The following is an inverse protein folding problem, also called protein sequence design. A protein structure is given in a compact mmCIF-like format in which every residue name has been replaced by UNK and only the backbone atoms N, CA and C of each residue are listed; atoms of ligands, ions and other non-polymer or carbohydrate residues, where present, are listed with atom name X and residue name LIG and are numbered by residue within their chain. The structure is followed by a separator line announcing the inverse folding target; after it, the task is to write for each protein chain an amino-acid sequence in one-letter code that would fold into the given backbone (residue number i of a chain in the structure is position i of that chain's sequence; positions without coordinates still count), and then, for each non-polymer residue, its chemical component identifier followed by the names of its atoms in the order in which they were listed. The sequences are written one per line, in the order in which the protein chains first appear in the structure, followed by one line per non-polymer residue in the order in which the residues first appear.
data_IF_697499083042
#
_entry.id   IF_697499083042
#
_cell.length_a   1.000
_cell.length_b   1.000
_cell.length_c   1.000
_cell.angle_alpha   90.00
_cell.angle_beta   90.00
_cell.angle_gamma   90.00
#
_symmetry.space_group_name_H-M   'P 1'
#
loop_
_entity.id
_entity.type
_entity.pdbx_description
1 polymer ?
#
# COMPACT_ATOMS: atom_id res chain seq x y z
N UNK A 1 4.92 -41.65 4.21
CA UNK A 1 5.08 -41.27 3.18
C UNK A 1 4.70 -39.82 3.78
N UNK A 2 5.67 -38.94 4.45
CA UNK A 2 5.03 -38.07 5.05
C UNK A 2 4.28 -36.82 4.47
N UNK A 3 2.84 -36.06 3.79
CA UNK A 3 2.28 -35.03 3.15
C UNK A 3 2.43 -33.83 4.16
N UNK A 4 3.23 -33.98 5.63
CA UNK A 4 2.84 -33.24 6.62
C UNK A 4 4.34 -31.79 7.01
N UNK A 5 5.43 -32.17 6.03
CA UNK A 5 6.32 -31.25 6.00
C UNK A 5 6.29 -30.03 5.11
N UNK A 6 5.04 -29.87 4.17
CA UNK A 6 4.63 -28.67 3.58
C UNK A 6 4.74 -27.40 3.53
N UNK A 7 3.84 -27.05 4.79
CA UNK A 7 3.59 -25.99 5.72
C UNK A 7 4.33 -24.62 5.91
N UNK A 8 4.92 -25.05 6.83
CA UNK A 8 6.16 -24.15 7.32
C UNK A 8 7.24 -23.42 6.40
N UNK A 9 7.53 -23.80 5.19
CA UNK A 9 8.24 -23.18 4.32
C UNK A 9 7.03 -22.06 3.70
N UNK A 10 6.00 -22.15 3.47
CA UNK A 10 5.06 -21.24 2.86
C UNK A 10 5.07 -20.25 4.28
N UNK A 11 4.76 -20.17 5.10
CA UNK A 11 4.94 -19.17 6.27
C UNK A 11 5.91 -18.40 6.30
N UNK A 12 7.64 -18.72 5.89
CA UNK A 12 8.69 -18.23 6.38
C UNK A 12 8.60 -16.88 5.31
N UNK A 13 8.34 -17.21 4.23
CA UNK A 13 8.63 -16.34 2.89
C UNK A 13 7.43 -14.86 2.97
N UNK A 14 6.18 -14.75 3.97
CA UNK A 14 5.29 -14.14 4.35
C UNK A 14 6.23 -12.73 5.34
N UNK A 15 7.09 -13.06 5.62
CA UNK A 15 7.39 -12.24 7.07
C UNK A 15 8.68 -11.48 6.06
N UNK A 16 8.80 -10.82 4.51
CA UNK A 16 9.53 -10.43 3.75
C UNK A 16 8.38 -10.14 2.21
N UNK A 17 7.07 -10.04 2.44
CA UNK A 17 6.15 -9.72 1.29
C UNK A 17 6.47 -7.80 1.35
N UNK A 18 6.67 -7.28 0.69
CA UNK A 18 6.86 -5.74 0.92
C UNK A 18 5.48 -5.46 0.94
N UNK A 19 4.98 -4.34 1.85
CA UNK A 19 3.58 -3.78 2.29
C UNK A 19 2.92 -4.13 0.80
N UNK A 20 1.61 -4.73 1.29
CA UNK A 20 0.74 -4.25 0.33
C UNK A 20 0.08 -3.49 0.03
N UNK A 21 0.29 -2.89 -1.03
CA UNK A 21 0.02 -1.63 -1.69
C UNK A 21 -1.17 -1.26 -1.50
N UNK A 22 -2.20 -2.06 -0.58
CA UNK A 22 -3.31 -1.27 -0.04
C UNK A 22 -3.44 -0.75 1.25
N UNK A 23 -2.16 -0.48 1.71
CA UNK A 23 -2.53 0.48 3.21
C UNK A 23 -1.92 1.82 2.37
N UNK A 24 -2.13 2.23 1.44
CA UNK A 24 -1.50 3.75 1.09
C UNK A 24 -3.07 4.52 0.49
N UNK A 25 -4.36 3.36 0.48
CA UNK A 25 -5.54 3.98 -0.11
C UNK A 25 -6.19 4.82 1.41
N UNK A 26 -6.69 5.94 0.93
CA UNK A 26 -7.45 6.46 2.28
C UNK A 26 -8.95 6.58 1.96
N UNK A 27 -9.97 5.49 2.90
CA UNK A 27 -11.37 5.16 2.15
C UNK A 27 -11.92 6.73 2.74
N UNK A 28 -12.54 7.45 2.03
CA UNK A 28 -13.38 8.78 1.80
C UNK A 28 -14.68 8.62 1.36
N UNK A 29 -15.35 8.49 1.33
CA UNK A 29 -16.88 8.46 0.71
C UNK A 29 -16.85 9.34 -0.29
N UNK A 30 -17.70 9.45 -1.78
CA UNK A 30 -17.44 9.83 -2.67
C UNK A 30 -15.72 10.63 -3.28
N UNK A 31 -14.76 9.68 -2.92
CA UNK A 31 -13.44 10.13 -3.21
C UNK A 31 -12.65 9.29 -4.54
N UNK A 32 -12.07 9.39 -5.47
CA UNK A 32 -11.87 8.61 -5.95
C UNK A 32 -10.68 8.17 -6.05
N UNK A 33 -9.87 6.91 -5.74
CA UNK A 33 -8.22 6.76 -5.72
C UNK A 33 -7.85 7.75 -5.09
N UNK A 34 -8.19 8.33 -3.78
CA UNK A 34 -7.34 8.70 -2.99
C UNK A 34 -6.37 7.96 -1.69
N UNK A 35 -5.18 8.39 -1.87
CA UNK A 35 -4.36 8.04 -1.42
C UNK A 35 -3.03 8.79 -1.02
N UNK A 36 -1.90 8.24 -0.06
CA UNK A 36 -0.90 8.83 0.25
C UNK A 36 -0.19 8.24 -0.98
N UNK A 37 1.11 9.18 -1.20
CA UNK A 37 1.88 9.40 -2.69
C UNK A 37 3.45 9.02 -2.07
N UNK A 38 3.58 8.80 -0.78
CA UNK A 38 4.66 7.85 -0.21
C UNK A 38 4.99 7.22 -0.20
N UNK A 39 6.69 6.86 -0.20
CA UNK A 39 7.28 5.91 -1.00
C UNK A 39 7.62 5.23 -2.10
N UNK A 40 7.72 6.83 -3.09
CA UNK A 40 7.45 6.51 -4.14
C UNK A 40 8.90 7.08 -4.37
N UNK A 41 9.93 6.44 -5.57
CA UNK A 41 11.02 6.92 -5.51
C UNK A 41 11.71 8.20 -6.30
N UNK A 42 12.10 8.79 -5.74
CA UNK A 42 12.93 10.20 -6.14
C UNK A 42 14.19 10.02 -7.01
N UNK A 43 14.16 11.31 -8.28
CA UNK A 43 15.39 11.14 -9.20
C UNK A 43 16.68 11.23 -8.44
N UNK A 44 16.64 11.13 -7.42
CA UNK A 44 18.27 11.56 -6.44
C UNK A 44 18.07 10.00 -5.46
N UNK A 45 17.69 9.33 -5.79
CA UNK A 45 17.74 7.99 -5.11
C UNK A 45 16.88 7.64 -3.79
N UNK A 46 16.45 8.56 -3.24
CA UNK A 46 15.18 8.85 -2.18
C UNK A 46 14.18 8.35 -1.80
N UNK A 47 12.90 8.48 -1.20
CA UNK A 47 11.36 8.12 -1.11
C UNK A 47 10.75 9.24 -0.77
N UNK A 48 9.70 9.40 -1.48
CA UNK A 48 8.71 11.01 -0.94
C UNK A 48 8.74 10.12 0.38
N UNK A 49 8.06 11.21 1.12
CA UNK A 49 8.16 11.49 2.92
C UNK A 49 6.44 10.37 2.93
N UNK A 50 6.12 9.93 3.76
CA UNK A 50 4.63 9.42 4.31
C UNK A 50 3.79 10.70 4.66
N UNK A 51 2.68 10.48 4.16
CA UNK A 51 1.74 11.45 5.03
C UNK A 51 1.80 12.94 4.67
N UNK A 52 2.66 13.67 4.03
CA UNK A 52 3.30 14.55 3.26
C UNK A 52 2.52 14.67 2.06
N UNK A 53 2.26 14.05 1.21
CA UNK A 53 1.53 14.21 0.02
C UNK A 53 0.53 13.41 -0.69
N UNK A 54 -0.77 14.20 -0.67
CA UNK A 54 -1.68 12.62 -0.93
C UNK A 54 -2.32 13.21 -2.48
N UNK A 55 -2.84 12.15 -3.33
CA UNK A 55 -3.19 12.29 -4.08
C UNK A 55 -4.64 11.49 -4.76
N UNK A 56 -5.48 12.30 -5.49
CA UNK A 56 -6.45 11.67 -5.47
C UNK A 56 -7.05 11.99 -7.68
N UNK A 57 -7.80 10.90 -7.75
CA UNK A 57 -8.26 11.13 -9.01
C UNK A 57 -9.94 12.80 -9.46
N UNK A 58 -10.34 12.18 -8.34
CA UNK A 58 -11.90 12.92 -8.23
C UNK A 58 -11.88 13.13 -6.71
N UNK A 59 -12.18 14.49 -6.07
CA UNK A 59 -12.97 15.19 -4.82
C UNK A 59 -14.69 15.66 -4.95
N UNK A 60 -14.82 15.76 -6.08
CA UNK A 60 -16.47 16.69 -5.88
C UNK A 60 -17.37 15.77 -5.76
N UNK A 61 -17.42 14.16 -5.30
CA UNK A 61 -18.26 13.64 -4.63
C UNK A 61 -18.41 13.49 -3.01
N UNK A 62 -17.14 14.27 -2.32
CA UNK A 62 -16.99 14.27 -1.39
C UNK A 62 -18.13 15.21 -0.74
N UNK A 63 -19.18 15.09 0.53
CA UNK A 63 -19.96 15.71 1.16
C UNK A 63 -19.33 16.77 2.60
N UNK A 64 -19.99 17.58 2.90
CA UNK A 64 -19.35 18.04 4.45
C UNK A 64 -19.76 17.52 5.22
#
# INVERSE_FOLDING_TARGET
MSYFQSNAARMSAMTTLPPRTSDRFIDIDGSINLRDFGGYPTKDGETVKRGLLFRCGALTGISE
#
